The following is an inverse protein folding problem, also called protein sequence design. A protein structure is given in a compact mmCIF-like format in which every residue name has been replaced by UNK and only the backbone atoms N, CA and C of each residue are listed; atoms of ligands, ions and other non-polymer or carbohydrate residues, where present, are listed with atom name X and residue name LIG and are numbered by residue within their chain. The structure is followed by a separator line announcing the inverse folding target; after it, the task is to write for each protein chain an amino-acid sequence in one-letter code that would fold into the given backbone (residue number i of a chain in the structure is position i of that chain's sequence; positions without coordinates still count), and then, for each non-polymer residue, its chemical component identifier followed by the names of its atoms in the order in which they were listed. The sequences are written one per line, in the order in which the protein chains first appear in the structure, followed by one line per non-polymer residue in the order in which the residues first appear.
data_IF_253352112817
#
_entry.id   IF_253352112817
#
_cell.length_a   1.000
_cell.length_b   1.000
_cell.length_c   1.000
_cell.angle_alpha   90.00
_cell.angle_beta   90.00
_cell.angle_gamma   90.00
#
_symmetry.space_group_name_H-M   'P 1'
#
loop_
_entity.id
_entity.type
_entity.pdbx_description
1 polymer ?
#
# COMPACT_ATOMS: atom_id res chain seq x y z
N UNK A 1 -1.68 13.28 22.00
CA UNK A 1 -1.08 11.91 21.83
C UNK A 1 -0.18 12.27 20.32
N UNK A 2 0.72 12.01 20.36
CA UNK A 2 1.94 12.10 19.09
C UNK A 2 2.01 10.90 18.77
N UNK A 3 2.67 10.56 17.53
CA UNK A 3 2.98 9.76 16.86
C UNK A 3 3.79 8.78 17.96
N UNK A 4 5.08 9.50 17.92
CA UNK A 4 5.89 9.40 19.26
C UNK A 4 5.67 8.41 20.23
N UNK A 5 3.97 8.75 21.18
CA UNK A 5 3.71 8.38 22.61
C UNK A 5 2.72 7.56 21.72
N UNK A 6 2.30 7.17 20.72
CA UNK A 6 1.62 6.27 20.28
C UNK A 6 2.59 5.08 20.14
N UNK A 7 3.57 4.83 19.77
CA UNK A 7 4.59 4.14 19.23
C UNK A 7 5.36 3.52 20.53
N UNK A 8 5.67 4.30 21.36
CA UNK A 8 6.12 3.93 23.01
C UNK A 8 4.73 3.17 23.60
N UNK A 9 3.41 3.05 23.41
CA UNK A 9 2.17 2.40 23.91
C UNK A 9 2.41 1.36 23.39
N UNK A 10 2.46 0.99 21.50
CA UNK A 10 2.68 -0.31 21.44
C UNK A 10 4.06 -1.16 21.31
N UNK A 11 4.98 -0.31 21.67
CA UNK A 11 6.00 -1.29 21.66
C UNK A 11 5.95 -1.73 23.56
N UNK A 12 5.23 -0.89 24.35
CA UNK A 12 4.90 -1.85 25.26
C UNK A 12 3.91 -2.96 25.20
N UNK A 13 2.66 -2.67 24.52
CA UNK A 13 1.54 -3.57 24.13
C UNK A 13 2.03 -4.94 23.30
N UNK A 14 3.00 -4.62 22.76
CA UNK A 14 3.65 -6.04 21.84
C UNK A 14 4.92 -6.72 22.91
N UNK A 15 5.31 -6.52 24.46
CA UNK A 15 5.79 -7.29 25.37
C UNK A 15 7.48 -7.24 25.05
N UNK A 16 7.99 -6.17 24.12
CA UNK A 16 8.99 -6.21 24.25
C UNK A 16 9.77 -7.20 22.35
N UNK A 17 8.44 -7.47 21.58
CA UNK A 17 8.23 -8.07 20.09
C UNK A 17 8.73 -6.64 19.37
N UNK A 18 9.85 -6.65 18.75
CA UNK A 18 10.10 -5.74 17.55
C UNK A 18 9.06 -5.38 16.66
N UNK A 19 8.23 -3.66 16.82
CA UNK A 19 7.29 -3.47 16.15
C UNK A 19 7.68 -3.34 14.34
N UNK A 20 9.08 -3.57 13.83
CA UNK A 20 9.22 -3.54 12.47
C UNK A 20 9.65 -5.27 12.32
N UNK A 21 8.98 -5.94 12.97
CA UNK A 21 8.74 -7.25 12.81
C UNK A 21 7.70 -7.66 11.90
N UNK A 22 6.45 -6.48 12.17
CA UNK A 22 5.14 -6.91 11.62
C UNK A 22 4.87 -6.36 10.42
N UNK A 23 6.24 -5.80 9.50
CA UNK A 23 6.57 -5.03 8.42
C UNK A 23 6.52 -6.28 7.01
N UNK A 24 5.61 -5.80 6.51
CA UNK A 24 5.61 -6.98 5.56
C UNK A 24 6.26 -6.55 3.97
N UNK A 25 7.23 -7.52 3.54
CA UNK A 25 7.97 -7.25 2.12
C UNK A 25 7.38 -7.55 0.82
N UNK A 26 6.62 -6.66 -0.05
CA UNK A 26 5.86 -7.03 -0.91
C UNK A 26 6.74 -7.70 -2.02
N UNK A 27 6.35 -8.60 -3.35
CA UNK A 27 7.39 -8.81 -4.19
C UNK A 27 8.26 -7.95 -5.40
N UNK A 28 7.39 -6.83 -5.01
CA UNK A 28 8.08 -6.01 -5.85
C UNK A 28 9.39 -5.14 -5.13
N UNK A 29 9.95 -5.05 -3.94
CA UNK A 29 10.44 -4.87 -3.55
C UNK A 29 10.37 -3.33 -2.37
N UNK A 30 8.37 -2.93 -2.38
CA UNK A 30 7.97 -2.24 -1.70
C UNK A 30 7.84 -2.44 0.16
N UNK A 31 7.79 -1.82 1.34
CA UNK A 31 7.73 -2.22 2.08
C UNK A 31 6.35 -1.60 2.93
N UNK A 32 5.19 -2.64 3.26
CA UNK A 32 4.15 -2.02 4.01
C UNK A 32 4.56 -1.97 5.86
N UNK A 33 4.41 -0.57 5.77
CA UNK A 33 4.07 -0.27 7.37
C UNK A 33 2.81 -1.15 7.85
N UNK A 34 2.91 -1.95 9.28
CA UNK A 34 1.85 -2.43 9.63
C UNK A 34 0.63 -1.06 9.84
N UNK A 35 1.16 -0.10 10.16
CA UNK A 35 0.10 1.14 10.59
C UNK A 35 1.16 2.43 10.04
N UNK A 36 -0.24 3.22 9.28
CA UNK A 36 0.38 4.80 9.04
C UNK A 36 -0.68 5.83 9.55
N UNK A 37 0.43 6.91 9.94
CA UNK A 37 0.50 7.92 10.51
C UNK A 37 0.17 9.52 9.62
N UNK A 38 -0.88 10.14 9.78
CA UNK A 38 -0.48 11.41 9.39
C UNK A 38 0.72 12.64 9.00
N UNK A 39 1.62 12.32 10.09
CA UNK A 39 2.58 12.83 10.30
C UNK A 39 3.70 12.25 9.16
N UNK A 40 3.17 11.21 8.38
CA UNK A 40 3.84 10.49 7.18
C UNK A 40 3.49 11.31 5.83
N UNK A 41 2.17 11.63 5.89
CA UNK A 41 1.95 12.59 4.87
C UNK A 41 3.13 13.26 4.68
N UNK A 42 3.83 14.11 5.57
CA UNK A 42 4.32 15.25 5.31
C UNK A 42 6.09 14.75 4.83
N UNK A 43 5.85 13.62 4.34
CA UNK A 43 7.01 12.59 3.75
C UNK A 43 6.74 12.79 2.21
N UNK A 44 5.29 12.88 1.97
CA UNK A 44 5.10 12.74 0.79
C UNK A 44 5.05 13.62 -0.58
N UNK A 45 5.53 15.41 0.53
CA UNK A 45 5.57 16.24 -0.02
C UNK A 45 4.89 16.80 -0.76
N UNK A 46 4.69 17.62 -1.80
CA UNK A 46 3.38 18.46 -2.52
C UNK A 46 2.61 17.89 -3.44
N UNK A 47 1.18 17.99 -2.96
CA UNK A 47 0.46 17.46 -4.22
C UNK A 47 1.09 17.10 -5.36
N UNK A 48 1.08 15.74 -6.27
CA UNK A 48 1.83 15.55 -7.17
C UNK A 48 0.83 16.10 -8.42
N UNK A 49 2.10 16.25 -9.29
CA UNK A 49 1.98 16.80 -10.53
C UNK A 49 0.40 16.54 -11.16
N UNK A 50 -0.86 17.51 -11.43
CA UNK A 50 -2.01 17.25 -11.85
C UNK A 50 -1.87 16.75 -12.93
N UNK A 51 -2.40 15.02 -13.07
CA UNK A 51 -2.85 14.24 -14.18
C UNK A 51 -2.84 14.86 -15.52
N UNK A 52 -2.19 14.95 -16.06
CA UNK A 52 -2.41 14.97 -17.84
C UNK A 52 -3.66 15.13 -17.51
N UNK A 53 -4.72 15.59 -17.96
CA UNK A 53 -6.34 15.35 -18.51
C UNK A 53 -5.87 14.67 -19.16
N UNK A 54 -6.40 13.29 -18.88
CA UNK A 54 -6.64 12.15 -19.60
C UNK A 54 -7.73 12.50 -20.45
N UNK A 55 -7.69 12.61 -22.15
CA UNK A 55 -8.63 12.39 -22.55
C UNK A 55 -9.80 11.92 -22.04
N UNK A 56 -11.00 12.75 -21.98
CA UNK A 56 -12.67 11.86 -21.02
C UNK A 56 -12.97 10.87 -22.23
N UNK A 57 -12.45 9.80 -21.17
CA UNK A 57 -12.68 7.91 -21.28
C UNK A 57 -14.36 8.27 -22.35
N UNK A 58 -14.44 8.37 -23.37
CA UNK A 58 -15.63 7.47 -23.89
C UNK A 58 -15.69 6.09 -23.75
N UNK A 59 -16.06 5.97 -22.46
CA UNK A 59 -16.11 4.88 -22.08
C UNK A 59 -15.70 3.36 -21.30
N UNK A 60 -15.89 2.93 -20.46
CA UNK A 60 -15.81 1.29 -20.51
C UNK A 60 -14.96 0.14 -19.43
N UNK A 61 -14.58 1.49 -18.66
CA UNK A 61 -13.53 0.46 -17.49
C UNK A 61 -14.27 -0.77 -16.04
N UNK A 62 -15.26 -0.68 -16.72
CA UNK A 62 -16.09 -1.78 -16.24
C UNK A 62 -15.73 -2.90 -16.81
N UNK A 63 -15.71 -2.73 -18.17
CA UNK A 63 -15.84 -4.69 -19.20
C UNK A 63 -14.19 -4.54 -19.32
N UNK A 64 -13.78 -5.26 -18.60
CA UNK A 64 -12.16 -6.02 -18.66
C UNK A 64 -12.91 -7.47 -18.94
N UNK A 65 -12.96 -8.09 -20.30
CA UNK A 65 -13.12 -9.43 -20.70
C UNK A 65 -11.98 -10.58 -19.52
N UNK A 66 -12.69 -11.51 -18.62
CA UNK A 66 -11.78 -12.70 -18.40
C UNK A 66 -11.27 -13.44 -19.29
N UNK A 67 -10.10 -13.24 -19.35
CA UNK A 67 -9.48 -14.88 -20.34
C UNK A 67 -9.76 -15.67 -19.79
N UNK A 68 -10.38 -16.88 -20.23
CA UNK A 68 -10.38 -18.30 -19.58
C UNK A 68 -9.07 -18.81 -20.26
N UNK A 69 -8.16 -18.97 -19.24
CA UNK A 69 -7.21 -19.61 -19.52
C UNK A 69 -7.14 -21.05 -19.96
N UNK A 70 -6.72 -21.81 -20.89
CA UNK A 70 -7.37 -23.27 -21.36
C UNK A 70 -6.09 -23.95 -20.37
N UNK A 71 -6.65 -24.77 -19.59
CA UNK A 71 -5.52 -25.97 -18.56
C UNK A 71 -5.00 -26.72 -19.58
N UNK A 72 -3.70 -26.83 -19.49
CA UNK A 72 -2.54 -27.25 -19.88
C UNK A 72 -3.05 -29.35 -20.54
N UNK A 73 -2.95 -29.42 -21.34
CA UNK A 73 -2.68 -30.78 -22.10
C UNK A 73 -1.24 -31.11 -21.99
N UNK A 74 -1.26 -31.83 -21.06
CA UNK A 74 0.16 -32.61 -20.69
C UNK A 74 0.37 -33.75 -21.79
N UNK A 75 1.28 -33.78 -22.83
CA UNK A 75 1.87 -34.84 -23.87
C UNK A 75 3.47 -34.79 -23.76
#
# INVERSE_FOLDING_TARGET
MSTAQWQAQLARELKGADPASLRWTLPDGLVAEPFYHHEALAALGGPPAPCRRAPRPAATWWRWPCPLVPTAASR
#
